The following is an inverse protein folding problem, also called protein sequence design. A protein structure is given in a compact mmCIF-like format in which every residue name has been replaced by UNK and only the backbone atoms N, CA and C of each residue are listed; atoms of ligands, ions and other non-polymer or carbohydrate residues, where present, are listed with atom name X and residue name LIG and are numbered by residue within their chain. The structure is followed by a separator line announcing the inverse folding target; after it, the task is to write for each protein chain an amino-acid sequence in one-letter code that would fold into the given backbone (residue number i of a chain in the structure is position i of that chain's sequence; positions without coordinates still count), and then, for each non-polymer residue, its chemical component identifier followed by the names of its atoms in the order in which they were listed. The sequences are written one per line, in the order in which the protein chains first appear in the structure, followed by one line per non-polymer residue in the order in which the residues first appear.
data_IF_953043657140
#
_entry.id   IF_953043657140
#
_cell.length_a   1.000
_cell.length_b   1.000
_cell.length_c   1.000
_cell.angle_alpha   90.00
_cell.angle_beta   90.00
_cell.angle_gamma   90.00
#
_symmetry.space_group_name_H-M   'P 1'
#
loop_
_entity.id
_entity.type
_entity.pdbx_description
1 polymer ?
#
# COMPACT_ATOMS: atom_id res chain seq x y z
N UNK A 1 8.26 -15.45 2.33
CA UNK A 1 7.57 -15.18 0.80
C UNK A 1 7.92 -13.72 0.31
N UNK A 2 7.52 -12.80 1.48
CA UNK A 2 7.96 -10.99 0.69
C UNK A 2 9.32 -11.38 0.29
N UNK A 3 10.39 -11.78 1.37
CA UNK A 3 11.84 -11.69 0.61
C UNK A 3 11.63 -12.30 -0.75
N UNK A 4 10.83 -13.82 -1.17
CA UNK A 4 11.10 -14.12 -2.51
C UNK A 4 10.44 -13.34 -3.67
N UNK A 5 9.73 -12.53 -3.10
CA UNK A 5 9.12 -11.60 -3.93
C UNK A 5 9.96 -10.37 -4.27
N UNK A 6 10.35 -10.39 -3.28
CA UNK A 6 11.60 -8.91 -3.80
C UNK A 6 12.89 -9.52 -4.61
N UNK A 7 13.43 -10.96 -4.10
CA UNK A 7 14.44 -11.52 -5.37
C UNK A 7 13.82 -11.25 -6.35
N UNK A 8 12.65 -11.78 -6.78
CA UNK A 8 12.34 -11.53 -7.99
C UNK A 8 12.16 -10.40 -8.64
N UNK A 9 12.48 -9.50 -8.33
CA UNK A 9 12.85 -8.26 -9.19
C UNK A 9 11.13 -7.47 -8.47
N UNK A 10 10.53 -7.58 -7.45
CA UNK A 10 9.25 -7.23 -6.97
C UNK A 10 9.60 -5.90 -6.23
N UNK A 11 9.20 -4.36 -6.29
CA UNK A 11 9.90 -3.38 -6.50
C UNK A 11 8.76 -2.36 -5.74
N UNK A 12 7.23 -3.16 -5.08
CA UNK A 12 6.00 -2.10 -4.94
C UNK A 12 5.42 -3.05 -3.39
N UNK A 13 5.52 -2.27 -2.66
CA UNK A 13 4.90 -2.71 -1.60
C UNK A 13 3.41 -2.35 -1.58
N UNK A 14 2.47 -3.58 -0.94
CA UNK A 14 1.50 -2.90 -1.09
C UNK A 14 0.34 -3.03 0.41
N UNK A 15 -0.51 -2.32 0.75
CA UNK A 15 -0.87 -2.32 1.97
C UNK A 15 -2.54 -1.76 2.31
N UNK A 16 -3.44 -2.90 2.59
CA UNK A 16 -4.27 -2.15 2.44
C UNK A 16 -5.04 -1.77 3.81
N UNK A 17 -5.95 -0.62 4.25
CA UNK A 17 -5.90 -0.37 5.42
C UNK A 17 -7.74 0.20 5.45
N UNK A 18 -8.47 0.25 6.72
CA UNK A 18 -9.68 1.20 6.71
C UNK A 18 -9.86 2.39 5.62
N UNK A 19 -11.06 2.38 5.18
CA UNK A 19 -10.93 4.10 4.72
C UNK A 19 -11.18 5.12 5.43
N UNK A 20 -11.64 5.17 6.91
CA UNK A 20 -11.70 6.32 7.29
C UNK A 20 -10.51 5.89 8.56
N UNK A 21 -9.75 5.11 8.07
CA UNK A 21 -8.45 5.24 9.09
C UNK A 21 -7.88 6.41 8.76
N UNK A 22 -7.58 7.53 9.95
CA UNK A 22 -6.54 8.23 9.85
C UNK A 22 -5.12 8.10 9.14
N UNK A 23 -4.84 6.69 9.36
CA UNK A 23 -3.50 6.82 9.07
C UNK A 23 -3.11 6.64 7.20
N UNK A 24 -4.55 6.47 6.23
CA UNK A 24 -4.52 6.36 5.21
C UNK A 24 -3.31 8.09 4.99
N UNK A 25 -4.07 9.01 5.36
CA UNK A 25 -3.14 10.33 5.36
C UNK A 25 -1.86 10.16 5.13
N UNK A 26 -0.92 9.58 6.58
CA UNK A 26 -0.27 9.32 6.56
C UNK A 26 1.10 8.85 6.09
N UNK A 27 -0.06 7.70 5.52
CA UNK A 27 0.74 6.63 4.30
C UNK A 27 0.60 7.23 2.65
N UNK A 28 0.03 8.12 2.44
CA UNK A 28 -0.28 8.49 1.29
C UNK A 28 1.21 9.77 1.56
N UNK A 29 1.46 10.57 2.89
CA UNK A 29 2.29 11.62 2.80
C UNK A 29 3.79 10.75 3.39
N UNK A 30 3.56 8.98 3.28
CA UNK A 30 5.24 8.76 2.72
C UNK A 30 5.38 7.94 1.59
N UNK A 31 4.39 8.95 0.89
CA UNK A 31 4.87 8.05 -0.67
C UNK A 31 3.92 7.27 -1.06
N UNK A 32 3.21 6.52 -0.78
CA UNK A 32 2.21 5.90 -0.82
C UNK A 32 1.25 6.40 -1.78
N UNK A 33 0.45 5.58 -3.17
CA UNK A 33 -0.65 6.09 -3.58
C UNK A 33 -1.74 4.96 -3.47
N UNK A 34 -2.70 5.64 -3.95
CA UNK A 34 -4.28 4.35 -4.20
C UNK A 34 -3.90 3.68 -5.01
N UNK A 35 -4.02 2.36 -5.27
CA UNK A 35 -3.62 1.52 -6.21
C UNK A 35 -5.56 1.46 -6.33
N UNK A 36 -6.37 0.80 -5.40
CA UNK A 36 -7.68 0.59 -5.45
C UNK A 36 -8.22 0.77 -4.33
N UNK A 37 -9.92 0.65 -4.23
CA UNK A 37 -10.38 0.88 -3.06
C UNK A 37 -11.86 0.43 -2.77
N UNK A 38 -12.18 -0.50 -2.07
CA UNK A 38 -13.62 -0.71 -2.01
C UNK A 38 -14.38 0.13 -1.15
N UNK A 39 -15.49 0.06 -0.64
CA UNK A 39 -16.87 1.05 0.24
C UNK A 39 -15.39 0.70 1.90
N UNK A 40 -15.03 -0.18 2.08
CA UNK A 40 -14.72 -0.01 3.31
C UNK A 40 -13.26 -0.30 3.27
N UNK A 41 -12.33 -0.22 2.36
CA UNK A 41 -10.77 -0.41 2.52
C UNK A 41 -10.31 0.04 1.53
N UNK A 42 -9.08 1.01 1.79
CA UNK A 42 -8.09 1.56 0.52
C UNK A 42 -6.90 0.53 0.49
N UNK A 43 -6.32 0.08 -0.99
CA UNK A 43 -5.36 -0.43 -1.39
C UNK A 43 -4.07 0.60 -1.71
N UNK A 44 -3.34 0.59 -0.34
CA UNK A 44 -2.26 1.56 -0.96
C UNK A 44 -0.84 0.83 -1.69
N UNK A 45 -0.26 0.72 -2.18
CA UNK A 45 0.83 0.63 -3.02
C UNK A 45 2.38 2.11 -2.86
N UNK A 46 3.62 1.71 -2.80
CA UNK A 46 4.64 2.62 -2.85
C UNK A 46 5.91 1.58 -3.68
N UNK A 47 6.48 2.31 -4.66
CA UNK A 47 7.35 1.92 -5.63
C UNK A 47 8.39 1.81 -4.38
N UNK A 48 9.40 1.13 -4.51
CA UNK A 48 10.47 1.01 -3.33
C UNK A 48 11.98 1.33 -4.74
#
# INVERSE_FOLDING_TARGET
LCSAAKSNGVSVLYDDIAIDNPAVSLFLKHGFVEESRTEEIILLKKGL
#
